data_IF_979556038160
#
_entry.id   IF_979556038160
#
_cell.length_a   1.000
_cell.length_b   1.000
_cell.length_c   1.000
_cell.angle_alpha   90.00
_cell.angle_beta   90.00
_cell.angle_gamma   90.00
#
_symmetry.space_group_name_H-M   'P 1'
#
loop_
_entity.id
_entity.type
_entity.pdbx_description
1 polymer ?
#
# COMPACT_ATOMS: atom_id res chain seq x y z
N UNK A 1 -41.02 0.24 -27.88
CA UNK A 1 -39.58 0.71 -27.40
C UNK A 1 -38.60 0.83 -28.52
N UNK A 2 -37.97 0.98 -29.41
CA UNK A 2 -37.43 0.53 -30.32
C UNK A 2 -35.74 -0.31 -29.85
N UNK A 3 -35.68 -1.80 -30.14
CA UNK A 3 -35.02 -2.60 -29.37
C UNK A 3 -33.47 -1.95 -29.60
N UNK A 4 -32.81 -1.01 -30.61
CA UNK A 4 -31.71 -0.74 -30.74
C UNK A 4 -31.47 0.40 -29.99
N UNK A 5 -32.09 1.01 -29.42
CA UNK A 5 -31.75 2.39 -28.30
C UNK A 5 -31.62 1.03 -26.88
N UNK A 6 -31.80 0.10 -26.86
CA UNK A 6 -31.65 -0.51 -25.29
C UNK A 6 -30.19 -1.46 -25.51
N UNK A 7 -29.63 -1.56 -26.90
CA UNK A 7 -28.47 -2.42 -27.12
C UNK A 7 -27.57 -0.68 -26.86
N UNK A 8 -28.07 0.22 -27.23
CA UNK A 8 -27.14 1.51 -26.75
C UNK A 8 -27.02 1.45 -25.99
N UNK A 9 -27.70 1.54 -24.78
CA UNK A 9 -27.92 1.96 -23.50
C UNK A 9 -26.90 1.01 -23.13
N UNK A 10 -27.18 -0.40 -22.90
CA UNK A 10 -26.73 -1.87 -22.70
C UNK A 10 -25.15 -1.34 -22.76
N UNK A 11 -24.31 -1.19 -23.88
CA UNK A 11 -23.65 -1.42 -23.90
C UNK A 11 -22.71 0.18 -23.56
N UNK A 12 -23.29 1.53 -23.50
CA UNK A 12 -23.14 1.95 -22.58
C UNK A 12 -22.60 2.07 -21.47
N UNK A 13 -23.79 1.25 -20.80
CA UNK A 13 -23.71 0.71 -19.13
C UNK A 13 -22.56 -0.05 -18.87
N UNK A 14 -22.07 -1.08 -19.78
CA UNK A 14 -21.09 -1.62 -19.67
C UNK A 14 -19.27 -1.11 -19.69
N UNK A 15 -19.18 0.18 -20.60
CA UNK A 15 -18.04 0.42 -20.33
C UNK A 15 -18.12 1.24 -19.76
N UNK A 16 -18.85 1.93 -18.32
CA UNK A 16 -18.59 2.85 -17.47
C UNK A 16 -17.82 1.57 -15.90
N UNK A 17 -18.33 0.42 -16.33
CA UNK A 17 -18.34 -0.47 -15.41
C UNK A 17 -16.69 -0.81 -15.04
N UNK A 18 -15.95 -0.56 -16.02
CA UNK A 18 -14.67 -0.81 -16.65
C UNK A 18 -13.57 -0.09 -15.78
N UNK A 19 -13.90 1.27 -14.90
CA UNK A 19 -13.58 2.81 -14.42
C UNK A 19 -13.60 2.45 -13.04
N UNK A 20 -13.98 1.17 -12.13
CA UNK A 20 -13.64 0.97 -11.19
C UNK A 20 -12.38 0.69 -10.39
N UNK A 21 -11.43 1.33 -10.85
CA UNK A 21 -10.19 0.77 -9.92
C UNK A 21 -10.01 1.47 -8.60
N UNK A 22 -10.43 0.24 -7.85
CA UNK A 22 -9.77 -0.14 -6.84
C UNK A 22 -9.68 0.98 -5.73
N UNK A 23 -10.74 1.47 -4.77
CA UNK A 23 -10.78 2.50 -3.69
C UNK A 23 -10.35 1.27 -2.62
N UNK A 24 -9.23 1.14 -2.33
CA UNK A 24 -8.33 0.65 -1.01
C UNK A 24 -8.86 1.61 0.11
N UNK A 25 -9.76 1.66 0.53
CA UNK A 25 -10.40 2.51 1.69
C UNK A 25 -9.43 1.22 3.15
N UNK A 26 -8.26 2.53 3.31
CA UNK A 26 -7.96 2.19 4.50
C UNK A 26 -8.62 2.23 5.69
N UNK A 27 -9.29 2.27 5.95
CA UNK A 27 -10.61 1.60 7.25
C UNK A 27 -9.53 1.53 8.48
N UNK A 28 -9.04 2.75 9.18
CA UNK A 28 -8.07 2.87 10.42
C UNK A 28 -8.01 1.42 10.85
N UNK A 29 -7.07 0.49 10.93
CA UNK A 29 -6.88 -0.50 11.19
C UNK A 29 -6.51 -0.17 12.83
N UNK A 30 -6.86 -0.79 13.95
CA UNK A 30 -6.29 -0.25 15.18
C UNK A 30 -4.99 -1.01 14.97
N UNK A 31 -4.04 -0.38 15.12
CA UNK A 31 -2.85 -0.46 15.44
C UNK A 31 -2.81 -0.67 16.87
N UNK A 32 -2.65 -2.13 16.93
CA UNK A 32 -2.24 -2.15 18.44
C UNK A 32 -0.77 -1.38 18.62
N UNK A 33 -0.56 -0.83 20.21
CA UNK A 33 -0.07 0.01 20.04
C UNK A 33 1.46 -0.35 20.22
N UNK A 34 2.06 -0.44 19.09
CA UNK A 34 3.51 -1.20 18.93
C UNK A 34 3.85 0.12 19.51
N UNK A 35 4.94 -0.22 20.67
CA UNK A 35 5.81 0.83 21.01
C UNK A 35 6.47 1.67 20.08
N UNK A 36 6.65 2.95 19.99
CA UNK A 36 6.78 3.71 19.36
C UNK A 36 8.10 3.98 19.09
N UNK A 37 9.30 3.20 18.10
CA UNK A 37 9.97 3.07 18.17
C UNK A 37 11.14 4.81 18.33
N UNK A 38 11.71 4.82 19.36
CA UNK A 38 12.71 5.84 19.59
C UNK A 38 13.39 6.37 18.91
N UNK A 39 13.15 7.08 17.55
CA UNK A 39 13.48 7.30 16.36
C UNK A 39 14.73 8.65 16.86
N UNK A 40 15.21 8.66 18.00
CA UNK A 40 16.24 9.29 18.26
C UNK A 40 17.40 8.55 18.78
N UNK A 41 17.41 6.82 18.38
CA UNK A 41 18.37 6.27 19.20
C UNK A 41 18.68 5.66 17.96
N UNK A 42 20.14 5.20 17.79
CA UNK A 42 20.37 4.02 16.82
C UNK A 42 20.60 2.81 17.25
N UNK A 43 19.90 2.12 16.27
CA UNK A 43 20.21 0.47 16.09
C UNK A 43 21.35 -0.15 16.82
N UNK A 44 21.16 -1.09 17.82
CA UNK A 44 22.03 -2.17 18.24
C UNK A 44 21.81 -3.41 17.87
N UNK A 45 23.51 -3.92 17.97
CA UNK A 45 23.67 -5.22 16.98
C UNK A 45 23.17 -5.88 17.95
N UNK A 46 22.22 -7.43 17.50
CA UNK A 46 21.41 -8.11 18.11
C UNK A 46 19.64 -7.70 18.61
N UNK A 47 20.03 -6.39 18.01
CA UNK A 47 18.56 -6.17 18.68
C UNK A 47 16.91 -6.33 17.69
N UNK A 48 15.86 -6.33 17.88
CA UNK A 48 15.40 -6.48 16.70
C UNK A 48 15.15 -5.12 15.73
N UNK A 49 15.07 -5.46 14.43
CA UNK A 49 14.78 -4.04 13.83
C UNK A 49 13.27 -3.57 13.68
N UNK A 50 13.02 -2.30 14.04
CA UNK A 50 11.58 -1.76 13.98
C UNK A 50 10.89 -1.75 12.90
N UNK A 51 9.49 -2.64 12.91
CA UNK A 51 8.99 -2.95 11.81
C UNK A 51 8.29 -1.80 11.38
N UNK A 52 8.73 -1.09 9.48
CA UNK A 52 8.36 0.09 9.10
C UNK A 52 8.03 -0.87 7.73
N UNK A 53 7.40 0.31 7.16
CA UNK A 53 6.76 -0.02 5.72
C UNK A 53 7.11 0.93 4.45
N UNK A 54 7.54 0.63 3.48
CA UNK A 54 8.01 1.58 2.25
C UNK A 54 7.42 1.33 1.00
N UNK A 55 7.41 1.99 0.21
CA UNK A 55 7.38 1.96 -1.61
C UNK A 55 8.45 1.00 -2.15
N UNK A 56 8.56 0.05 -2.79
CA UNK A 56 8.89 -0.32 -3.78
C UNK A 56 9.17 0.53 -4.60
N UNK A 57 9.70 -0.06 -5.84
CA UNK A 57 9.77 1.25 -6.88
C UNK A 57 8.52 1.05 -7.83
N UNK A 58 8.08 0.09 -7.71
CA UNK A 58 6.57 0.37 -8.46
C UNK A 58 5.21 0.96 -7.57
N UNK A 59 5.87 1.86 -6.08
CA UNK A 59 4.70 2.02 -5.65
C UNK A 59 4.00 1.19 -4.65
N UNK A 60 4.18 0.05 -4.86
CA UNK A 60 3.63 -1.20 -4.00
C UNK A 60 3.95 -0.98 -2.41
N UNK A 61 3.26 -0.94 -1.61
CA UNK A 61 4.09 -1.44 -0.02
C UNK A 61 4.34 -2.30 0.44
N UNK A 62 5.44 -2.38 1.37
CA UNK A 62 6.63 -3.33 1.71
C UNK A 62 6.75 -2.88 2.89
N UNK A 63 6.20 -4.29 3.87
CA UNK A 63 6.76 -4.12 4.75
C UNK A 63 7.71 -4.79 5.88
N UNK A 64 8.51 -4.54 6.41
CA UNK A 64 10.16 -5.39 6.96
C UNK A 64 9.58 -6.55 7.32
N UNK A 65 8.17 -6.50 8.15
CA UNK A 65 8.16 -8.42 8.94
C UNK A 65 8.04 -9.07 7.73
N UNK A 66 7.42 -8.69 6.31
CA UNK A 66 6.70 -9.53 5.70
C UNK A 66 7.53 -9.54 4.23
N UNK A 67 9.23 -8.92 4.14
CA UNK A 67 10.08 -9.43 3.72
C UNK A 67 11.23 -10.67 3.50
N UNK A 68 10.94 -11.51 2.63
CA UNK A 68 11.31 -12.58 2.41
C UNK A 68 12.88 -12.43 2.50
N UNK A 69 13.39 -11.67 2.61
CA UNK A 69 14.90 -11.37 2.17
C UNK A 69 15.84 -11.50 3.70
N UNK A 70 16.74 -11.99 3.63
CA UNK A 70 18.06 -12.87 4.95
C UNK A 70 18.78 -11.24 5.43
N UNK A 71 18.81 -10.36 4.48
CA UNK A 71 19.75 -8.96 4.49
C UNK A 71 19.05 -8.35 4.04
N UNK A 72 18.71 -6.61 4.48
CA UNK A 72 18.06 -5.79 3.81
C UNK A 72 19.25 -4.56 4.34
N UNK A 73 19.17 -3.86 3.42
CA UNK A 73 20.09 -2.41 3.58
C UNK A 73 18.38 -1.43 3.01
N UNK A 74 18.81 -0.06 4.05
CA UNK A 74 18.12 0.90 3.92
C UNK A 74 18.67 1.94 4.02
N UNK A 75 18.14 3.04 2.79
CA UNK A 75 18.70 4.22 2.73
C UNK A 75 17.42 4.84 3.20
N UNK A 76 18.08 5.67 4.47
CA UNK A 76 16.70 7.15 4.57
C UNK A 76 17.54 8.43 3.73
N UNK A 77 16.74 9.01 2.45
CA UNK A 77 17.20 9.89 1.91
C UNK A 77 15.84 10.85 1.82
N UNK A 78 16.05 12.34 2.24
CA UNK A 78 14.99 13.44 1.83
C UNK A 78 15.82 13.87 0.56
N UNK A 79 14.87 15.13 0.26
CA UNK A 79 15.30 16.22 -0.20
C UNK A 79 14.94 17.49 0.22
N UNK A 80 15.50 18.30 0.61
CA UNK A 80 15.98 19.10 1.61
C UNK A 80 15.92 20.46 0.86
#
# INVERSE_FOLDING_TARGET
MKPKLIFSLLSLLLVSCLSLSAQENTTGSKAGKMPVADRTKPLKVGEIAPNFTLGDLNGKQVMLSKAKMPVVLVFYRGYW
#
